data_IF_901257383907
#
_entry.id   IF_901257383907
#
_cell.length_a   1.000
_cell.length_b   1.000
_cell.length_c   1.000
_cell.angle_alpha   90.00
_cell.angle_beta   90.00
_cell.angle_gamma   90.00
#
_symmetry.space_group_name_H-M   'P 1'
#
loop_
_entity.id
_entity.type
_entity.pdbx_description
1 polymer ?
#
# COMPACT_ATOMS: atom_id res chain seq x y z
N UNK A 1 8.54 14.95 15.98
CA UNK A 1 7.98 15.15 14.42
C UNK A 1 9.68 14.43 13.83
N UNK A 2 10.13 13.41 13.70
CA UNK A 2 10.65 12.79 12.93
C UNK A 2 11.28 13.01 11.09
N UNK A 3 11.94 13.76 10.41
CA UNK A 3 12.17 13.58 9.06
C UNK A 3 11.71 12.22 8.08
N UNK A 4 12.01 11.15 8.76
CA UNK A 4 11.21 9.67 8.11
C UNK A 4 9.72 9.72 8.17
N UNK A 5 8.80 10.20 9.15
CA UNK A 5 7.41 10.34 9.52
C UNK A 5 6.98 11.64 8.70
N UNK A 6 7.68 12.54 8.68
CA UNK A 6 7.57 13.35 7.29
C UNK A 6 7.25 13.06 6.10
N UNK A 7 8.54 11.92 5.55
CA UNK A 7 8.49 11.75 4.26
C UNK A 7 6.89 10.28 3.80
N UNK A 8 6.85 9.88 5.00
CA UNK A 8 5.91 8.67 4.85
C UNK A 8 4.02 9.58 4.52
N UNK A 9 4.30 11.17 4.68
CA UNK A 9 2.77 11.92 3.88
C UNK A 9 2.83 11.33 2.86
N UNK A 10 3.82 10.66 2.15
CA UNK A 10 3.99 10.51 0.09
C UNK A 10 2.66 9.09 0.59
N UNK A 11 2.24 8.52 1.42
CA UNK A 11 0.94 7.52 1.74
C UNK A 11 0.05 8.08 0.68
N UNK A 12 -0.15 9.83 1.46
CA UNK A 12 -1.04 9.84 0.83
C UNK A 12 -1.96 9.62 -0.68
N UNK A 13 -0.45 9.92 -1.46
CA UNK A 13 -0.83 10.40 -2.95
C UNK A 13 -1.12 9.22 -3.88
N UNK A 14 -1.15 7.90 -2.74
CA UNK A 14 -2.04 7.14 -3.18
C UNK A 14 -3.41 6.50 -3.70
N UNK A 15 -4.03 8.00 -3.18
CA UNK A 15 -5.38 8.44 -3.17
C UNK A 15 -6.14 9.59 -3.85
N UNK A 16 -7.23 9.24 -4.52
CA UNK A 16 -7.29 10.84 -5.69
C UNK A 16 -7.47 12.33 -4.68
N UNK A 17 -7.72 12.08 -3.87
CA UNK A 17 -7.93 13.40 -2.69
C UNK A 17 -6.68 13.48 -1.79
N UNK A 18 -5.63 13.15 -2.23
CA UNK A 18 -3.94 12.63 -1.68
C UNK A 18 -3.41 13.94 -1.86
N UNK A 19 -3.34 14.35 -3.20
CA UNK A 19 -2.43 15.87 -3.92
C UNK A 19 -2.84 17.06 -2.70
N UNK A 20 -4.10 17.19 -2.57
CA UNK A 20 -4.88 18.57 -2.02
C UNK A 20 -4.63 18.28 -0.32
N UNK A 21 -4.69 16.82 0.00
CA UNK A 21 -4.74 17.05 1.96
C UNK A 21 -3.02 16.87 1.89
N UNK A 22 -1.79 17.11 1.08
CA UNK A 22 -0.73 16.63 1.39
C UNK A 22 -0.30 18.18 1.25
N UNK A 23 -0.53 18.98 0.47
CA UNK A 23 -0.85 20.11 0.09
C UNK A 23 -0.88 21.09 1.50
N UNK A 24 -2.37 21.02 1.81
CA UNK A 24 -3.06 21.72 3.05
C UNK A 24 -2.34 21.41 4.38
N UNK A 25 -1.71 20.44 4.36
CA UNK A 25 -0.81 20.14 5.44
C UNK A 25 0.70 20.82 5.17
N UNK A 26 1.24 20.91 4.17
CA UNK A 26 1.80 21.73 3.89
C UNK A 26 1.93 23.26 3.95
N UNK A 27 0.64 23.79 3.88
CA UNK A 27 0.64 25.17 3.71
C UNK A 27 0.33 25.49 5.56
N UNK A 28 0.28 24.51 6.48
CA UNK A 28 0.30 24.76 7.61
C UNK A 28 1.76 25.51 8.32
N UNK A 29 1.74 26.39 9.08
CA UNK A 29 3.50 26.85 9.81
C UNK A 29 3.86 25.86 10.28
N UNK A 30 5.31 25.10 9.62
CA UNK A 30 6.46 24.23 9.95
C UNK A 30 6.67 24.22 12.18
N UNK A 31 6.29 22.86 12.70
CA UNK A 31 6.43 22.70 13.79
C UNK A 31 4.97 23.81 15.11
N UNK A 32 4.17 24.44 14.12
CA UNK A 32 2.77 24.20 14.67
C UNK A 32 2.01 22.96 15.30
N UNK A 33 1.49 23.33 16.41
CA UNK A 33 0.56 22.53 17.08
C UNK A 33 -0.28 22.04 15.83
N UNK A 34 -0.62 22.48 14.69
CA UNK A 34 -1.46 22.22 13.78
C UNK A 34 -0.96 20.98 13.05
N UNK A 35 -0.27 21.59 12.96
CA UNK A 35 1.17 20.58 11.73
C UNK A 35 1.37 19.26 11.97
N UNK A 36 2.15 19.28 13.29
CA UNK A 36 2.44 18.07 13.95
C UNK A 36 1.18 17.11 14.41
N UNK A 37 0.20 17.61 15.04
CA UNK A 37 -1.44 16.99 14.92
C UNK A 37 -1.61 15.94 13.70
N UNK A 38 -1.53 17.47 12.28
CA UNK A 38 -2.33 16.74 11.26
C UNK A 38 -0.84 15.38 10.80
N UNK A 39 0.10 15.79 10.56
CA UNK A 39 1.18 15.24 10.01
C UNK A 39 0.74 13.29 11.00
N UNK A 40 1.09 13.43 12.48
CA UNK A 40 0.61 12.49 13.02
C UNK A 40 -0.35 11.86 12.67
N UNK A 41 -1.28 12.34 13.10
CA UNK A 41 -2.61 11.74 12.34
C UNK A 41 -2.97 10.78 10.90
N UNK A 42 -2.35 11.67 9.74
CA UNK A 42 -2.21 11.28 8.87
C UNK A 42 -1.14 9.90 8.05
N UNK A 43 -0.39 9.81 9.41
CA UNK A 43 0.62 9.07 9.34
C UNK A 43 0.69 7.81 10.04
N UNK A 44 -0.20 7.84 10.90
CA UNK A 44 -0.33 6.82 12.13
C UNK A 44 -1.40 5.69 11.63
N UNK A 45 -0.65 4.56 12.19
CA UNK A 45 -1.49 3.22 12.14
C UNK A 45 -2.40 2.73 13.62
N UNK A 46 -2.20 3.82 13.96
CA UNK A 46 -3.04 3.74 15.53
C UNK A 46 -4.47 2.93 15.69
N UNK A 47 -5.26 3.10 14.45
CA UNK A 47 -6.33 2.62 14.55
C UNK A 47 -6.29 0.96 14.16
N UNK A 48 -5.36 0.20 13.67
CA UNK A 48 -4.80 -0.79 13.17
C UNK A 48 -3.58 -1.02 12.97
N UNK A 49 -3.39 -1.52 14.08
CA UNK A 49 -1.57 -1.58 14.06
C UNK A 49 -1.65 -3.00 13.85
N UNK A 50 -2.19 -3.85 13.50
CA UNK A 50 -2.07 -5.02 12.92
C UNK A 50 -1.55 -5.10 11.50
N UNK A 51 -2.42 -3.76 11.02
CA UNK A 51 -2.00 -3.47 9.47
C UNK A 51 -0.75 -3.77 9.55
N UNK A 52 0.42 -2.87 10.23
CA UNK A 52 1.87 -2.74 9.97
C UNK A 52 2.47 -3.95 10.59
N UNK A 53 2.17 -4.74 11.85
CA UNK A 53 2.71 -5.33 12.55
C UNK A 53 3.02 -6.47 11.23
N UNK A 54 2.09 -6.90 10.30
CA UNK A 54 2.01 -8.39 9.51
C UNK A 54 2.25 -7.65 7.80
N UNK A 55 2.61 -6.62 7.80
CA UNK A 55 2.50 -5.93 6.30
C UNK A 55 4.02 -6.54 5.51
N UNK A 56 4.70 -6.88 6.36
CA UNK A 56 5.99 -7.66 5.75
C UNK A 56 5.62 -9.05 4.94
N UNK A 57 4.40 -9.59 5.21
CA UNK A 57 3.80 -10.57 4.42
C UNK A 57 3.35 -10.53 3.36
N UNK A 58 3.17 -9.06 2.80
CA UNK A 58 2.55 -8.82 0.97
C UNK A 58 3.66 -8.73 0.36
N UNK A 59 4.79 -8.94 0.59
CA UNK A 59 5.56 -9.16 0.00
C UNK A 59 6.31 -10.46 -0.22
N UNK A 60 5.85 -11.54 0.75
CA UNK A 60 6.50 -12.59 0.89
C UNK A 60 5.58 -13.85 0.17
N UNK A 61 6.32 -14.88 -0.64
CA UNK A 61 5.91 -15.68 -1.40
C UNK A 61 6.93 -16.85 -1.41
N UNK A 62 7.43 -17.25 -0.30
CA UNK A 62 8.09 -18.52 -0.05
C UNK A 62 9.57 -18.05 0.19
N UNK A 63 9.59 -16.81 0.97
CA UNK A 63 10.84 -15.97 0.98
C UNK A 63 10.71 -15.71 2.28
N UNK A 64 11.83 -14.66 3.01
CA UNK A 64 11.87 -14.11 4.08
C UNK A 64 12.74 -12.75 3.28
N UNK A 65 11.32 -11.57 3.92
CA UNK A 65 11.70 -10.29 3.85
C UNK A 65 12.64 -9.83 4.07
N UNK A 66 12.91 -9.58 5.32
CA UNK A 66 13.85 -8.69 6.34
C UNK A 66 13.43 -7.34 5.82
N UNK A 67 12.53 -6.62 5.67
CA UNK A 67 12.06 -5.47 6.04
C UNK A 67 12.31 -5.07 4.29
N UNK A 68 11.43 -5.53 4.14
CA UNK A 68 11.83 -5.15 1.98
C UNK A 68 12.10 -4.03 1.82
N UNK A 69 11.29 -2.80 2.40
CA UNK A 69 11.26 -1.53 2.09
C UNK A 69 12.08 -0.59 2.28
N UNK A 70 12.92 -1.32 3.62
CA UNK A 70 14.36 -0.35 4.03
C UNK A 70 14.98 -1.28 3.39
N UNK A 71 15.18 -2.09 3.26
CA UNK A 71 16.74 -3.13 2.35
C UNK A 71 16.32 -2.62 0.71
N UNK A 72 15.68 -2.03 0.01
CA UNK A 72 15.68 -1.77 -1.37
C UNK A 72 15.22 0.13 -1.28
N UNK A 73 15.46 0.50 -0.28
CA UNK A 73 15.20 2.19 -0.39
C UNK A 73 16.34 2.79 -1.22
N UNK A 74 16.03 3.01 -2.35
CA UNK A 74 17.19 3.90 -3.11
C UNK A 74 18.07 4.80 -2.32
N UNK A 75 19.50 5.22 -2.33
CA UNK A 75 20.49 5.80 -1.85
C UNK A 75 19.99 7.29 -1.91
N UNK A 76 19.33 7.70 -3.38
CA UNK A 76 18.82 9.01 -3.35
C UNK A 76 18.15 9.74 -2.10
N UNK A 77 17.36 8.88 -1.47
CA UNK A 77 16.62 8.87 -0.27
C UNK A 77 17.42 9.70 1.08
N UNK A 78 18.97 9.12 1.02
CA UNK A 78 19.90 9.65 1.47
C UNK A 78 20.20 11.07 1.62
N UNK A 79 20.20 11.14 0.71
CA UNK A 79 20.94 12.94 0.08
C UNK A 79 19.86 13.63 -0.48
N UNK A 80 18.44 13.72 -0.43
CA UNK A 80 17.35 14.19 -1.07
C UNK A 80 16.09 14.17 -0.06
N UNK A 81 16.00 14.92 0.95
CA UNK A 81 15.26 15.05 1.82
C UNK A 81 13.52 15.65 1.37
N UNK A 82 13.38 15.69 0.24
CA UNK A 82 12.48 15.99 -0.26
C UNK A 82 11.27 14.90 -0.58
N UNK A 83 12.27 13.66 -1.23
CA UNK A 83 11.64 12.39 -1.64
C UNK A 83 10.51 11.52 -0.70
N UNK A 84 9.78 11.73 -0.78
CA UNK A 84 8.41 11.05 -0.42
C UNK A 84 8.60 9.27 -0.73
N UNK A 85 8.07 8.77 0.62
CA UNK A 85 8.20 7.22 0.62
C UNK A 85 6.70 7.02 0.61
N UNK A 86 5.93 6.19 -0.31
CA UNK A 86 4.92 5.77 -0.18
C UNK A 86 4.11 4.96 0.98
N UNK A 87 2.92 3.78 0.62
CA UNK A 87 2.58 3.07 1.21
C UNK A 87 3.36 1.74 1.71
N UNK A 88 4.46 1.74 2.46
CA UNK A 88 5.29 1.45 3.45
C UNK A 88 5.65 1.25 4.47
N UNK A 89 6.17 -0.04 5.13
CA UNK A 89 6.40 -0.06 6.82
C UNK A 89 7.65 -0.40 6.78
N UNK A 90 8.54 0.23 7.46
CA UNK A 90 9.68 0.23 8.04
C UNK A 90 9.46 0.11 9.42
N UNK A 91 11.26 -0.48 9.88
CA UNK A 91 11.29 -0.97 11.15
C UNK A 91 11.61 -0.05 12.35
N UNK A 92 11.59 1.30 11.85
CA UNK A 92 11.89 2.87 12.58
C UNK A 92 10.57 3.37 13.20
N UNK A 93 9.53 2.90 12.56
CA UNK A 93 8.06 3.22 12.68
C UNK A 93 7.56 2.08 14.47
N UNK A 94 8.37 1.44 14.47
CA UNK A 94 7.81 0.51 15.79
C UNK A 94 8.91 1.31 16.84
N UNK A 95 9.60 2.00 16.71
CA UNK A 95 10.86 3.01 17.47
C UNK A 95 10.03 4.50 17.63
N UNK A 96 9.56 4.66 16.77
CA UNK A 96 8.84 6.09 16.61
C UNK A 96 7.62 6.64 16.83
N UNK A 97 6.21 5.40 16.59
CA UNK A 97 4.95 5.47 16.41
C UNK A 97 4.73 4.70 18.22
N UNK A 98 4.16 5.55 19.09
CA UNK A 98 3.51 5.03 20.60
C UNK A 98 2.69 3.93 20.31
N UNK A 99 1.90 3.99 19.06
CA UNK A 99 0.59 3.05 18.86
C UNK A 99 1.60 1.38 18.23
N UNK A 100 2.59 1.80 17.55
CA UNK A 100 3.18 0.64 16.98
C UNK A 100 4.65 -0.32 18.08
N UNK A 101 4.91 0.54 19.13
CA UNK A 101 6.08 0.53 20.20
C UNK A 101 5.92 -1.04 20.94
N UNK A 102 4.55 -1.39 21.24
CA UNK A 102 4.33 -2.55 21.87
C UNK A 102 4.68 -3.45 21.23
N UNK A 103 4.46 -3.39 19.75
CA UNK A 103 4.09 -4.90 18.94
C UNK A 103 5.74 -4.63 18.07
N UNK A 104 6.48 -3.89 18.59
CA UNK A 104 8.32 -3.73 17.43
C UNK A 104 8.78 -5.23 17.49
N UNK A 105 8.76 -6.19 18.63
CA UNK A 105 9.30 -7.33 18.58
C UNK A 105 8.71 -8.63 17.39
N UNK A 106 7.37 -8.73 17.67
CA UNK A 106 6.74 -9.26 17.33
C UNK A 106 6.91 -9.23 15.47
N UNK A 107 6.57 -7.47 15.13
CA UNK A 107 6.89 -7.45 13.53
C UNK A 107 8.27 -7.33 13.36
N UNK A 108 9.23 -7.53 14.47
CA UNK A 108 11.07 -8.11 13.87
C UNK A 108 10.80 -9.53 13.65
N UNK A 109 10.06 -10.13 14.47
CA UNK A 109 10.45 -11.74 14.24
C UNK A 109 9.65 -12.36 12.87
N UNK A 110 8.43 -11.57 12.55
CA UNK A 110 7.81 -11.80 11.30
C UNK A 110 8.09 -11.29 10.10
N UNK A 111 9.03 -10.08 10.19
CA UNK A 111 10.33 -9.43 9.05
C UNK A 111 10.77 -10.59 8.44
N UNK A 112 11.88 -11.29 10.08
CA UNK A 112 12.99 -12.54 9.56
C UNK A 112 12.25 -14.19 9.84
N UNK A 113 10.81 -13.79 9.47
CA UNK A 113 9.70 -15.14 9.31
C UNK A 113 10.76 -15.77 7.69
N UNK A 114 10.49 -16.72 7.56
CA UNK A 114 10.26 -17.97 6.33
C UNK A 114 9.41 -18.10 6.06
N UNK A 115 8.93 -17.51 4.96
CA UNK A 115 7.17 -17.09 4.77
C UNK A 115 7.12 -18.54 3.83
N UNK A 116 5.49 -19.40 3.84
CA UNK A 116 5.40 -20.42 3.15
C UNK A 116 4.83 -19.65 1.80
N UNK A 117 5.58 -20.89 0.65
CA UNK A 117 4.20 -20.33 -0.64
C UNK A 117 3.19 -20.15 -0.24
N UNK A 118 2.41 -19.23 -0.62
CA UNK A 118 1.06 -18.94 -0.72
C UNK A 118 0.39 -19.00 -2.20
N UNK A 119 0.46 -18.89 -3.14
CA UNK A 119 -0.03 -18.35 -4.27
C UNK A 119 0.96 -20.18 -4.96
N UNK A 120 0.18 -20.75 -5.67
CA UNK A 120 0.42 -21.97 -6.84
C UNK A 120 0.07 -21.52 -7.97
N UNK A 121 1.18 -21.37 -9.23
CA UNK A 121 0.70 -21.04 -10.69
C UNK A 121 -0.23 -22.01 -11.17
N UNK A 122 -0.37 -23.18 -10.98
CA UNK A 122 -0.76 -24.59 -11.05
C UNK A 122 -2.58 -23.87 -10.90
N UNK A 123 -2.80 -24.24 -10.08
CA UNK A 123 -4.14 -24.03 -9.13
C UNK A 123 -4.53 -22.32 -10.04
N UNK A 124 -3.92 -21.38 -9.81
CA UNK A 124 -4.23 -19.95 -10.49
C UNK A 124 -4.80 -20.51 -11.91
N UNK A 125 -3.46 -20.64 -12.71
CA UNK A 125 -3.98 -21.06 -13.98
C UNK A 125 -5.08 -22.15 -14.24
N UNK A 126 -5.48 -22.94 -13.79
CA UNK A 126 -6.49 -23.92 -13.81
C UNK A 126 -8.03 -23.75 -13.45
N UNK A 127 -7.96 -21.57 -12.67
CA UNK A 127 -9.20 -21.33 -12.38
C UNK A 127 -10.90 -21.50 -12.92
N UNK A 128 -11.37 -21.88 -12.02
CA UNK A 128 -12.83 -22.12 -13.22
C UNK A 128 -14.07 -20.96 -12.16
N UNK A 129 -13.20 -19.74 -10.98
CA UNK A 129 -14.29 -18.92 -10.76
C UNK A 129 -14.51 -18.18 -11.50
N UNK A 130 -14.99 -17.06 -11.59
CA UNK A 130 -14.94 -16.38 -12.27
C UNK A 130 -14.92 -15.19 -11.57
N UNK A 131 -13.38 -14.30 -12.77
CA UNK A 131 -12.84 -13.08 -12.03
C UNK A 131 -13.08 -11.72 -12.69
N UNK A 132 -13.08 -11.04 -11.81
CA UNK A 132 -13.11 -9.53 -12.49
C UNK A 132 -12.55 -8.50 -11.42
N UNK A 133 -11.17 -7.48 -11.98
CA UNK A 133 -10.12 -7.11 -11.42
C UNK A 133 -10.36 -5.78 -12.21
N UNK A 134 -10.21 -4.61 -11.18
CA UNK A 134 -10.30 -3.42 -11.25
C UNK A 134 -8.04 -2.76 -11.44
N UNK A 135 -7.76 -2.73 -12.25
CA UNK A 135 -6.37 -1.94 -12.39
C UNK A 135 -6.41 -0.98 -12.87
N UNK A 136 -5.84 0.11 -11.89
CA UNK A 136 -5.42 1.43 -12.16
C UNK A 136 -4.06 1.55 -12.40
N UNK A 137 -3.78 2.57 -13.72
CA UNK A 137 -2.98 2.74 -14.56
C UNK A 137 -2.24 3.61 -13.79
N UNK A 138 -2.37 4.77 -12.89
CA UNK A 138 -1.28 5.56 -12.24
C UNK A 138 -1.33 5.07 -10.70
N UNK A 139 -2.02 3.72 -9.58
CA UNK A 139 -1.69 3.06 -8.97
C UNK A 139 -0.18 3.51 -8.35
N UNK A 140 -0.32 4.48 -7.37
CA UNK A 140 1.19 4.48 -6.55
C UNK A 140 1.65 3.71 -5.20
N UNK A 141 0.77 2.81 -5.27
CA UNK A 141 0.92 1.55 -4.29
C UNK A 141 1.23 0.41 -4.65
N UNK A 142 0.06 -0.16 -5.53
CA UNK A 142 0.98 -1.63 -6.65
C UNK A 142 0.88 -1.13 -8.37
N UNK A 143 2.16 -1.27 -8.45
CA UNK A 143 3.00 -1.00 -9.91
C UNK A 143 1.29 -1.87 -10.84
N UNK A 144 1.43 -1.19 -11.81
CA UNK A 144 0.14 -1.66 -12.76
C UNK A 144 0.94 -2.93 -13.48
N UNK A 145 2.16 -3.33 -13.66
CA UNK A 145 2.68 -4.37 -14.46
C UNK A 145 2.73 -5.67 -13.54
N UNK A 146 2.20 -5.47 -12.07
CA UNK A 146 2.21 -6.59 -10.78
C UNK A 146 0.82 -7.21 -11.21
N UNK A 147 -0.07 -6.08 -11.30
CA UNK A 147 -1.40 -6.77 -11.42
C UNK A 147 -1.58 -7.09 -12.47
N UNK A 148 -1.57 -6.80 -13.93
CA UNK A 148 -1.34 -7.42 -15.00
C UNK A 148 -0.96 -8.80 -15.12
N UNK A 149 0.32 -9.06 -14.60
CA UNK A 149 0.77 -10.18 -14.72
C UNK A 149 -0.33 -11.14 -13.48
N UNK A 150 -0.37 -10.78 -12.68
CA UNK A 150 -1.93 -11.50 -11.39
C UNK A 150 -2.44 -11.81 -13.00
N UNK A 151 -2.89 -10.58 -13.85
CA UNK A 151 -4.41 -10.80 -14.30
C UNK A 151 -4.54 -11.84 -15.25
N UNK A 152 -2.98 -11.64 -16.05
CA UNK A 152 -2.46 -12.91 -16.99
C UNK A 152 -2.42 -14.45 -16.48
N UNK A 153 -2.19 -14.75 -15.08
CA UNK A 153 -1.80 -16.31 -14.60
C UNK A 153 -2.70 -16.82 -14.35
N UNK A 154 -4.08 -15.66 -13.73
CA UNK A 154 -5.55 -16.33 -13.27
C UNK A 154 -6.33 -16.70 -14.16
N UNK A 155 -6.49 -17.78 -14.57
CA UNK A 155 -7.31 -18.13 -15.56
C UNK A 155 -8.52 -17.43 -15.60
N UNK A 156 -9.42 -16.76 -16.99
CA UNK A 156 -10.84 -16.16 -16.78
C UNK A 156 -10.74 -15.00 -15.73
N UNK A 157 -9.69 -14.44 -15.20
CA UNK A 157 -10.18 -13.21 -14.89
C UNK A 157 -9.99 -12.00 -16.08
N UNK A 158 -11.02 -11.34 -15.78
CA UNK A 158 -11.15 -10.05 -16.78
C UNK A 158 -10.67 -8.89 -16.10
N UNK A 159 -9.87 -8.09 -16.58
CA UNK A 159 -9.28 -6.77 -16.16
C UNK A 159 -9.95 -5.79 -16.63
N UNK A 160 -10.57 -4.29 -15.84
CA UNK A 160 -10.63 -3.23 -16.29
C UNK A 160 -9.38 -2.16 -15.98
N UNK A 161 -9.09 -2.01 -17.02
CA UNK A 161 -8.04 -1.05 -16.70
C UNK A 161 -8.70 0.47 -16.88
N UNK A 162 -8.44 1.15 -15.63
CA UNK A 162 -8.63 2.65 -15.87
C UNK A 162 -7.60 3.77 -15.53
N UNK A 163 -7.87 4.81 -15.81
CA UNK A 163 -6.84 6.01 -15.29
C UNK A 163 -8.04 6.74 -13.89
N UNK A 164 -9.61 6.63 -13.87
CA UNK A 164 -10.31 7.38 -13.78
C UNK A 164 -10.01 7.28 -12.18
N UNK A 165 -9.87 6.27 -11.53
CA UNK A 165 -9.18 6.45 -10.18
C UNK A 165 -7.63 6.22 -9.70
N UNK A 166 -7.41 6.30 -8.38
CA UNK A 166 -5.95 5.83 -7.91
C UNK A 166 -6.55 4.82 -6.75
N UNK A 167 -5.56 4.34 -6.37
CA UNK A 167 -5.29 3.09 -5.84
C UNK A 167 -7.13 2.93 -4.54
N UNK A 168 -7.92 3.70 -4.77
CA UNK A 168 -8.63 3.71 -3.81
C UNK A 168 -10.38 3.82 -4.12
N UNK A 169 -10.21 3.30 -5.62
CA UNK A 169 -11.34 3.32 -6.50
C UNK A 169 -12.32 2.72 -6.28
N UNK A 170 -12.87 1.75 -5.11
CA UNK A 170 -13.67 1.17 -4.74
C UNK A 170 -14.77 2.10 -3.82
N UNK A 171 -13.83 2.83 -2.74
CA UNK A 171 -13.87 3.67 -2.22
C UNK A 171 -14.80 5.28 -2.56
N UNK A 172 -13.61 5.53 -3.61
CA UNK A 172 -14.52 6.95 -4.56
C UNK A 172 -15.53 6.63 -5.81
N UNK A 173 -15.62 5.46 -5.82
CA UNK A 173 -16.12 5.24 -6.96
C UNK A 173 -17.60 4.24 -6.66
N UNK A 174 -17.81 3.77 -5.68
CA UNK A 174 -18.68 2.63 -5.53
C UNK A 174 -20.15 3.30 -5.53
N UNK A 175 -21.09 2.93 -6.10
CA UNK A 175 -21.30 1.82 -6.80
C UNK A 175 -20.64 1.30 -7.77
N UNK A 176 -20.60 2.35 -8.80
CA UNK A 176 -20.44 1.97 -10.02
C UNK A 176 -18.96 1.13 -10.16
N UNK A 177 -17.94 1.29 -9.71
CA UNK A 177 -16.74 -0.14 -9.67
C UNK A 177 -17.35 -1.16 -9.64
N UNK A 178 -18.14 -1.31 -8.27
CA UNK A 178 -18.41 -2.58 -8.03
C UNK A 178 -19.46 -3.27 -8.80
N UNK A 179 -20.23 -2.59 -9.33
CA UNK A 179 -21.64 -2.90 -10.62
C UNK A 179 -20.59 -3.87 -12.02
N UNK A 180 -19.98 -2.49 -12.19
CA UNK A 180 -19.07 -3.16 -13.58
C UNK A 180 -18.10 -3.92 -13.27
N UNK A 181 -17.44 -4.11 -11.88
CA UNK A 181 -16.73 -5.61 -11.98
C UNK A 181 -17.10 -6.91 -12.08
N UNK A 182 -18.57 -6.83 -11.35
CA UNK A 182 -19.78 -7.81 -11.45
C UNK A 182 -20.25 -8.26 -12.63
N UNK A 183 -20.89 -6.89 -13.43
CA UNK A 183 -20.79 -7.21 -14.87
C UNK A 183 -19.71 -8.34 -15.53
N UNK A 184 -18.64 -7.59 -15.53
CA UNK A 184 -17.38 -8.28 -16.16
C UNK A 184 -17.26 -9.77 -15.60
N UNK A 185 -17.40 -9.75 -14.19
CA UNK A 185 -17.18 -12.04 -13.74
C UNK A 185 -18.36 -12.00 -14.58
N UNK A 186 -19.88 -11.57 -14.89
CA UNK A 186 -20.66 -12.37 -15.29
C UNK A 186 -20.53 -12.46 -16.83
N UNK A 187 -19.99 -11.70 -17.14
CA UNK A 187 -20.03 -11.68 -18.67
C UNK A 187 -20.94 -11.30 -19.70
N UNK A 188 -21.75 -9.53 -18.80
CA UNK A 188 -22.74 -8.61 -18.73
C UNK A 188 -21.55 -7.33 -19.26
N UNK A 189 -20.33 -7.76 -19.24
CA UNK A 189 -19.96 -6.32 -19.97
C UNK A 189 -18.44 -6.41 -21.00
#
# INVERSE_FOLDING_TARGET
LTHARLRHLGILLGMGPGAERLHHVLELPPGSPAFLHDVEHLTTFGRNPLYAVVHESCYANGITTSWSAQRVLPDAYADDPALLTGEHIYPWMFDDMAALAPFRETAHLLAERAWPTLYDAKVLAANEVPCAAAIYVDDMYVPRAYSEDTARRVRGLRPWITNEYEHDGIRAGAPRVLDHLLALARGNA
#
